data_IF_789455164777
#
_entry.id   IF_789455164777
#
_cell.length_a   1.000
_cell.length_b   1.000
_cell.length_c   1.000
_cell.angle_alpha   90.00
_cell.angle_beta   90.00
_cell.angle_gamma   90.00
#
_symmetry.space_group_name_H-M   'P 1'
#
loop_
_entity.id
_entity.type
_entity.pdbx_description
1 polymer ?
#
# COMPACT_ATOMS: atom_id res chain seq x y z
N UNK A 1 15.07 12.92 47.71
CA UNK A 1 13.58 13.50 46.20
C UNK A 1 14.36 13.40 44.91
N UNK A 2 15.67 14.24 44.70
CA UNK A 2 15.99 14.30 43.40
C UNK A 2 16.35 13.12 42.81
N UNK A 3 17.01 12.37 43.51
CA UNK A 3 17.65 11.24 42.75
C UNK A 3 16.25 10.26 41.98
N UNK A 4 14.98 10.46 42.82
CA UNK A 4 13.63 9.31 41.88
C UNK A 4 13.54 10.62 40.78
N UNK A 5 13.58 11.94 40.63
CA UNK A 5 13.18 13.02 39.35
C UNK A 5 14.75 12.58 38.19
N UNK A 6 16.07 12.52 38.63
CA UNK A 6 16.56 12.23 37.80
C UNK A 6 16.84 10.94 36.74
N UNK A 7 15.83 9.97 37.95
CA UNK A 7 15.68 8.49 36.96
C UNK A 7 14.53 8.74 35.98
N UNK A 8 13.50 9.21 36.58
CA UNK A 8 12.45 9.83 35.79
C UNK A 8 12.67 10.69 34.65
N UNK A 9 13.61 11.51 34.50
CA UNK A 9 13.75 12.16 33.40
C UNK A 9 15.16 11.34 32.22
N UNK A 10 15.63 10.73 33.03
CA UNK A 10 16.65 9.37 31.84
C UNK A 10 15.26 8.53 31.63
N UNK A 11 14.34 7.78 32.28
CA UNK A 11 13.25 7.01 31.38
C UNK A 11 12.51 7.77 30.58
N UNK A 12 12.19 8.97 30.93
CA UNK A 12 11.65 9.93 30.16
C UNK A 12 12.10 10.15 28.59
N UNK A 13 13.31 10.47 28.23
CA UNK A 13 14.37 10.55 27.31
C UNK A 13 15.01 9.50 27.06
N UNK A 14 14.22 8.16 27.01
CA UNK A 14 14.68 6.99 26.88
C UNK A 14 13.25 6.53 26.08
N UNK A 15 12.26 6.64 26.46
CA UNK A 15 10.81 6.87 25.77
C UNK A 15 10.91 7.55 24.92
N UNK A 16 11.11 9.09 24.73
CA UNK A 16 10.97 10.08 23.82
C UNK A 16 11.94 9.42 22.39
N UNK A 17 13.25 8.89 22.82
CA UNK A 17 14.00 7.83 21.59
C UNK A 17 13.04 7.13 20.91
N UNK A 18 12.41 6.05 22.08
CA UNK A 18 11.67 5.11 21.30
C UNK A 18 10.36 5.51 20.53
N UNK A 19 9.60 6.18 20.91
CA UNK A 19 9.11 6.73 20.18
C UNK A 19 9.17 7.80 19.11
N UNK A 20 10.37 8.35 18.71
CA UNK A 20 10.88 8.27 17.47
C UNK A 20 11.31 7.58 16.50
N UNK A 21 12.20 6.60 17.39
CA UNK A 21 12.25 5.34 16.35
C UNK A 21 11.12 4.49 15.75
N UNK A 22 10.32 4.35 16.77
CA UNK A 22 8.91 3.87 16.24
C UNK A 22 8.28 4.42 15.10
N UNK A 23 7.99 5.84 15.62
CA UNK A 23 7.49 6.88 14.00
C UNK A 23 8.21 6.40 12.87
N UNK A 24 9.38 6.52 12.76
CA UNK A 24 10.07 6.49 11.64
C UNK A 24 9.70 5.16 11.28
N UNK A 25 9.98 3.83 11.98
CA UNK A 25 9.02 2.63 11.48
C UNK A 25 7.74 2.69 10.34
N UNK A 26 7.25 3.06 11.65
CA UNK A 26 5.77 3.72 10.74
C UNK A 26 5.42 4.39 9.73
N UNK A 27 6.65 5.68 9.08
CA UNK A 27 6.85 5.99 8.45
C UNK A 27 7.34 5.14 7.08
N UNK A 28 7.99 4.73 7.15
CA UNK A 28 8.41 3.37 6.65
C UNK A 28 7.55 2.72 6.06
N UNK A 29 6.77 2.26 6.78
CA UNK A 29 5.85 1.09 6.69
C UNK A 29 4.82 1.54 6.05
N UNK A 30 4.16 2.98 6.09
CA UNK A 30 3.01 3.75 5.16
C UNK A 30 3.49 3.86 3.80
N UNK A 31 5.16 4.21 3.60
CA UNK A 31 5.35 4.22 1.89
C UNK A 31 5.55 2.92 1.67
N UNK A 32 5.43 1.91 2.29
CA UNK A 32 5.85 0.69 1.49
C UNK A 32 3.97 0.52 1.05
N UNK A 33 2.85 0.26 2.28
CA UNK A 33 1.95 0.12 1.65
C UNK A 33 1.29 0.90 0.55
N UNK A 34 1.78 2.42 0.78
CA UNK A 34 1.02 3.00 -0.57
C UNK A 34 1.56 2.45 -1.94
N UNK A 35 2.78 2.54 -2.19
CA UNK A 35 3.40 1.76 -2.89
C UNK A 35 2.98 0.53 -3.55
N UNK A 36 2.30 -0.89 -2.49
CA UNK A 36 1.62 -1.94 -2.94
C UNK A 36 0.36 -1.73 -3.31
N UNK A 37 -0.17 -0.70 -2.90
CA UNK A 37 -1.96 0.19 -3.29
C UNK A 37 -1.42 0.16 -4.83
N UNK A 38 -0.22 0.93 -5.01
CA UNK A 38 -0.77 1.43 -6.47
C UNK A 38 -0.09 0.67 -7.50
N UNK A 39 0.52 -0.44 -7.07
CA UNK A 39 0.91 -1.57 -7.86
C UNK A 39 -0.98 -2.63 -8.20
N UNK A 40 -1.38 -2.90 -7.00
CA UNK A 40 -2.83 -3.30 -6.55
C UNK A 40 -3.95 -2.79 -7.75
N UNK A 41 -3.76 -1.39 -7.83
CA UNK A 41 -4.55 -0.78 -8.40
C UNK A 41 -4.11 -0.53 -10.08
N UNK A 42 -2.81 -0.61 -10.62
CA UNK A 42 -2.32 -1.10 -11.96
C UNK A 42 -2.99 -2.05 -12.14
N UNK A 43 -2.20 -3.50 -11.81
CA UNK A 43 -2.89 -4.74 -11.70
C UNK A 43 -4.47 -4.69 -12.00
N UNK A 44 -5.20 -4.34 -11.22
CA UNK A 44 -6.94 -4.17 -11.55
C UNK A 44 -7.36 -3.44 -12.63
N UNK A 45 -6.38 -1.91 -13.13
CA UNK A 45 -6.88 -1.68 -14.36
C UNK A 45 -6.33 -2.41 -15.56
N UNK A 46 -5.32 -3.22 -15.51
CA UNK A 46 -4.82 -4.21 -16.08
C UNK A 46 -5.76 -5.22 -16.79
N UNK A 47 -6.13 -6.17 -15.74
CA UNK A 47 -7.10 -7.19 -15.70
C UNK A 47 -8.39 -6.66 -16.38
N UNK A 48 -8.80 -5.16 -15.98
CA UNK A 48 -10.34 -4.92 -16.55
C UNK A 48 -9.79 -4.59 -18.19
N UNK A 49 -8.75 -4.12 -18.61
CA UNK A 49 -8.18 -3.49 -19.66
C UNK A 49 -8.61 -4.79 -20.62
N UNK A 50 -7.76 -6.09 -20.19
CA UNK A 50 -8.10 -7.83 -20.87
C UNK A 50 -9.28 -8.77 -20.53
N UNK A 51 -9.39 -8.50 -19.71
CA UNK A 51 -10.37 -8.88 -19.19
C UNK A 51 -11.80 -8.82 -20.24
N UNK A 52 -12.19 -7.52 -20.95
CA UNK A 52 -13.15 -7.19 -21.63
C UNK A 52 -13.46 -7.78 -23.19
N UNK A 53 -11.82 -7.91 -23.38
CA UNK A 53 -11.29 -8.59 -25.05
C UNK A 53 -11.50 -10.04 -25.12
N UNK A 54 -12.16 -11.03 -24.65
CA UNK A 54 -12.25 -12.02 -24.75
C UNK A 54 -13.64 -12.67 -24.57
N UNK A 55 -14.49 -12.03 -24.50
CA UNK A 55 -15.95 -12.35 -24.36
C UNK A 55 -17.30 -11.77 -25.60
N UNK A 56 -16.33 -11.54 -26.54
CA UNK A 56 -17.51 -11.30 -27.90
C UNK A 56 -18.51 -12.58 -27.96
N UNK A 57 -19.96 -12.14 -27.38
CA UNK A 57 -20.67 -13.04 -27.30
C UNK A 57 -20.78 -13.70 -28.60
N UNK A 58 -20.81 -15.14 -28.78
CA UNK A 58 -20.68 -16.31 -30.52
C UNK A 58 -21.91 -15.49 -30.45
N UNK A 59 -22.95 -15.15 -30.14
CA UNK A 59 -23.89 -14.24 -31.03
C UNK A 59 -23.43 -13.03 -31.93
N UNK A 60 -22.03 -12.49 -31.68
CA UNK A 60 -22.09 -11.25 -31.96
C UNK A 60 -20.63 -11.11 -33.76
N UNK A 61 -20.44 -12.76 -33.87
CA UNK A 61 -19.85 -13.39 -35.43
C UNK A 61 -20.69 -13.22 -36.57
N UNK A 62 -20.77 -11.61 -37.23
CA UNK A 62 -21.32 -11.79 -38.30
C UNK A 62 -20.92 -12.25 -39.14
N UNK A 63 -21.58 -12.87 -40.12
CA UNK A 63 -20.49 -13.84 -41.19
C UNK A 63 -19.79 -12.86 -42.45
N UNK A 64 -18.38 -13.42 -42.50
CA UNK A 64 -17.75 -12.35 -43.46
C UNK A 64 -18.30 -12.79 -44.82
N UNK A 65 -18.45 -10.90 -45.49
CA UNK A 65 -19.20 -10.66 -46.74
C UNK A 65 -18.12 -11.79 -47.74
N UNK A 66 -18.59 -12.68 -48.50
CA UNK A 66 -17.77 -13.27 -49.71
C UNK A 66 -17.87 -11.66 -50.75
N UNK A 67 -17.12 -11.82 -51.23
CA UNK A 67 -16.65 -10.89 -52.38
C UNK A 67 -15.77 -11.87 -53.77
#
# INVERSE_FOLDING_TARGET
MENRIIELESRLTYQDHTISELNEVVIRQQKQIDRLEAVVEQLRAHLKQHGSSGLARPEEEVPPPHY
#
